data_IF_929452017646
#
_entry.id   IF_929452017646
#
_cell.length_a   1.000
_cell.length_b   1.000
_cell.length_c   1.000
_cell.angle_alpha   90.00
_cell.angle_beta   90.00
_cell.angle_gamma   90.00
#
_symmetry.space_group_name_H-M   'P 1'
#
loop_
_entity.id
_entity.type
_entity.pdbx_description
1 polymer ?
#
# COMPACT_ATOMS: atom_id res chain seq x y z
N UNK A 1 32.74 -9.05 71.72
CA UNK A 1 32.26 -7.61 71.57
C UNK A 1 32.51 -7.39 69.63
N UNK A 2 31.72 -7.09 69.20
CA UNK A 2 31.76 -6.81 67.51
C UNK A 2 32.51 -5.58 67.46
N UNK A 3 33.08 -5.42 66.48
CA UNK A 3 33.76 -4.37 65.75
C UNK A 3 34.06 -4.55 64.43
N UNK A 4 33.86 -4.31 62.86
CA UNK A 4 34.18 -3.97 61.66
C UNK A 4 35.36 -4.76 61.08
N UNK A 5 35.49 -4.96 59.57
CA UNK A 5 35.23 -4.18 58.77
C UNK A 5 35.37 -4.75 57.24
N UNK A 6 34.49 -4.49 56.27
CA UNK A 6 34.35 -4.05 54.67
C UNK A 6 35.59 -5.19 53.73
N UNK A 7 34.86 -5.52 52.70
CA UNK A 7 34.79 -5.92 51.64
C UNK A 7 35.30 -6.88 50.74
N UNK A 8 35.25 -7.56 49.69
CA UNK A 8 36.03 -8.11 48.79
C UNK A 8 35.25 -8.80 47.66
N UNK A 9 34.82 -8.49 46.50
CA UNK A 9 34.81 -8.82 45.00
C UNK A 9 35.15 -10.53 45.04
N UNK A 10 34.07 -11.03 44.16
CA UNK A 10 33.99 -11.70 43.34
C UNK A 10 32.54 -12.34 42.41
N UNK A 11 32.94 -11.78 40.92
CA UNK A 11 31.61 -11.98 39.77
C UNK A 11 31.53 -13.50 39.47
N UNK A 12 30.69 -13.77 38.88
CA UNK A 12 30.41 -14.40 37.98
C UNK A 12 29.19 -14.98 37.19
N UNK A 13 28.56 -14.63 36.16
CA UNK A 13 27.47 -15.36 35.57
C UNK A 13 26.10 -16.33 35.97
N UNK A 14 24.97 -15.83 35.76
CA UNK A 14 24.32 -16.87 34.67
C UNK A 14 22.67 -16.61 34.99
N UNK A 15 22.37 -16.50 34.26
CA UNK A 15 20.69 -17.13 34.20
C UNK A 15 19.94 -16.77 35.27
N UNK A 16 18.22 -16.50 34.85
CA UNK A 16 17.58 -16.73 34.46
C UNK A 16 16.25 -15.84 34.31
N UNK A 17 15.74 -16.06 32.97
CA UNK A 17 15.06 -14.95 32.49
C UNK A 17 13.67 -15.90 32.85
N UNK A 18 12.33 -14.88 33.22
CA UNK A 18 11.47 -14.94 32.73
C UNK A 18 10.55 -13.87 32.65
N UNK A 19 10.18 -13.53 31.72
CA UNK A 19 8.26 -13.17 31.09
C UNK A 19 8.03 -11.24 32.24
N UNK A 20 8.34 -10.57 32.15
CA UNK A 20 7.58 -9.53 31.82
C UNK A 20 6.99 -9.28 30.06
N UNK A 21 5.56 -10.06 29.61
CA UNK A 21 4.87 -9.63 28.92
C UNK A 21 4.85 -8.63 28.28
N UNK A 22 5.55 -7.18 27.98
CA UNK A 22 4.94 -6.37 27.11
C UNK A 22 4.47 -6.50 25.51
N UNK A 23 3.51 -7.03 25.87
CA UNK A 23 3.14 -7.33 24.21
C UNK A 23 3.30 -5.78 23.36
N UNK A 24 3.90 -6.86 22.22
CA UNK A 24 4.58 -6.01 21.00
C UNK A 24 3.28 -5.43 20.64
N UNK A 25 3.39 -3.80 20.38
CA UNK A 25 2.48 -3.43 19.82
C UNK A 25 2.92 -3.62 17.84
N UNK A 26 2.98 -4.22 17.37
CA UNK A 26 3.18 -4.62 15.58
C UNK A 26 2.67 -3.45 15.52
N UNK A 27 3.73 -2.73 14.97
CA UNK A 27 3.49 -1.41 14.24
C UNK A 27 3.52 -1.74 12.45
N UNK A 28 2.25 -2.72 12.48
CA UNK A 28 1.95 -2.99 10.68
C UNK A 28 1.81 -1.17 10.16
N UNK A 29 1.42 -1.61 8.72
CA UNK A 29 1.65 -0.23 8.20
C UNK A 29 -0.02 0.37 8.78
N UNK A 30 0.20 1.51 9.02
CA UNK A 30 -1.18 2.25 9.53
C UNK A 30 -2.14 2.37 8.59
N UNK A 31 -2.76 1.16 8.39
CA UNK A 31 -4.35 1.24 7.51
C UNK A 31 -5.21 2.19 8.59
N UNK A 32 -5.71 3.67 7.75
CA UNK A 32 -6.40 4.23 8.44
C UNK A 32 -7.81 3.28 8.87
N UNK A 33 -7.96 3.20 10.00
CA UNK A 33 -8.97 2.51 11.18
C UNK A 33 -10.11 2.54 10.38
N UNK A 34 -10.91 4.06 9.69
CA UNK A 34 -11.72 4.58 9.15
C UNK A 34 -12.01 4.13 7.59
N UNK A 35 -11.05 3.77 7.18
CA UNK A 35 -10.79 3.04 5.60
C UNK A 35 -11.21 1.57 5.70
N UNK A 36 -10.80 1.20 6.63
CA UNK A 36 -11.08 -0.36 7.09
C UNK A 36 -12.97 -0.47 7.56
N UNK A 37 -12.86 0.31 8.25
CA UNK A 37 -14.60 0.10 8.76
C UNK A 37 -15.72 0.73 7.53
N UNK A 38 -15.18 1.35 6.88
CA UNK A 38 -15.57 1.47 5.79
C UNK A 38 -15.54 0.50 4.63
N UNK A 39 -14.14 -0.16 4.32
CA UNK A 39 -14.79 -1.27 3.50
C UNK A 39 -15.26 -2.22 3.94
N UNK A 40 -14.85 -2.51 5.58
CA UNK A 40 -15.59 -3.84 5.78
C UNK A 40 -17.72 -3.72 5.23
N UNK A 41 -18.06 -2.27 6.11
CA UNK A 41 -19.07 -1.55 5.87
C UNK A 41 -19.69 -1.92 4.51
N UNK A 42 -18.99 -1.93 3.20
CA UNK A 42 -19.58 -1.25 1.91
C UNK A 42 -19.03 -2.29 1.33
N UNK A 43 -18.09 -3.48 1.32
CA UNK A 43 -17.22 -4.57 0.72
C UNK A 43 -18.67 -5.40 0.05
N UNK A 44 -19.62 -5.79 0.92
CA UNK A 44 -20.56 -6.90 0.40
C UNK A 44 -21.53 -5.59 -1.04
N UNK A 45 -21.95 -4.91 -0.59
CA UNK A 45 -22.90 -4.03 -1.25
C UNK A 45 -21.99 -3.71 -2.51
N UNK A 46 -20.37 -3.48 -2.82
CA UNK A 46 -19.61 -3.44 -3.88
C UNK A 46 -19.54 -5.14 -4.74
N UNK A 47 -19.25 -5.46 -3.87
CA UNK A 47 -19.42 -7.22 -4.69
C UNK A 47 -20.73 -7.73 -5.39
N UNK A 48 -21.93 -7.39 -4.78
CA UNK A 48 -23.21 -7.55 -5.20
C UNK A 48 -23.39 -6.81 -6.61
N UNK A 49 -23.00 -5.15 -6.53
CA UNK A 49 -22.83 -4.28 -7.79
C UNK A 49 -21.99 -4.97 -8.49
N UNK A 50 -20.81 -5.74 -8.35
CA UNK A 50 -19.95 -6.14 -9.47
C UNK A 50 -20.76 -7.31 -10.12
N UNK A 51 -21.42 -7.91 -9.37
CA UNK A 51 -22.45 -9.26 -9.87
C UNK A 51 -23.34 -8.64 -10.95
N UNK A 52 -24.23 -7.52 -10.22
CA UNK A 52 -25.26 -7.10 -10.90
C UNK A 52 -25.23 -5.95 -12.44
N UNK A 53 -24.05 -5.40 -12.02
CA UNK A 53 -23.67 -4.29 -13.22
C UNK A 53 -22.60 -4.42 -13.74
N UNK A 54 -21.82 -5.33 -13.34
CA UNK A 54 -20.59 -5.83 -13.93
C UNK A 54 -19.12 -4.37 -14.04
N UNK A 55 -19.41 -4.03 -12.73
CA UNK A 55 -18.27 -3.15 -12.19
C UNK A 55 -17.30 -3.64 -11.31
N UNK A 56 -16.07 -3.32 -11.59
CA UNK A 56 -15.12 -3.92 -10.38
C UNK A 56 -15.30 -3.53 -8.83
N UNK A 57 -15.86 -4.35 -8.36
CA UNK A 57 -15.76 -3.81 -6.40
C UNK A 57 -14.98 -3.21 -6.23
N UNK A 58 -13.64 -3.42 -6.36
CA UNK A 58 -12.62 -2.28 -5.70
C UNK A 58 -13.10 -0.89 -6.58
N UNK A 59 -13.01 -0.54 -7.62
CA UNK A 59 -13.51 0.07 -8.01
C UNK A 59 -14.61 0.98 -7.11
N UNK A 60 -15.69 0.20 -7.51
CA UNK A 60 -16.86 0.72 -5.99
C UNK A 60 -16.39 1.39 -5.38
N UNK A 61 -15.77 0.83 -4.33
CA UNK A 61 -15.00 0.71 -2.82
C UNK A 61 -14.17 1.79 -2.55
N UNK A 62 -12.89 2.08 -3.87
CA UNK A 62 -12.00 2.88 -3.95
C UNK A 62 -12.54 4.45 -4.46
N UNK A 63 -13.57 4.48 -4.92
CA UNK A 63 -14.39 5.79 -5.63
C UNK A 63 -15.70 5.91 -4.06
N UNK A 64 -15.88 5.20 -3.48
CA UNK A 64 -16.47 5.70 -2.01
C UNK A 64 -15.75 5.95 -1.18
N UNK A 65 -14.52 5.26 -0.94
CA UNK A 65 -13.59 5.93 -0.37
C UNK A 65 -13.00 7.76 -0.41
N UNK A 66 -12.59 7.34 -1.39
CA UNK A 66 -12.04 9.03 -2.20
C UNK A 66 -13.27 9.97 -2.23
N UNK A 67 -14.56 9.67 -2.76
CA UNK A 67 -15.58 10.75 -3.19
C UNK A 67 -16.50 11.46 -1.52
N UNK A 68 -16.42 9.84 -0.50
CA UNK A 68 -16.63 10.17 0.84
C UNK A 68 -15.55 11.32 1.68
N UNK A 69 -14.46 10.89 1.42
CA UNK A 69 -13.23 10.84 2.52
C UNK A 69 -13.73 9.76 3.49
N UNK A 70 -14.09 8.23 3.27
CA UNK A 70 -14.40 7.22 3.99
C UNK A 70 -15.86 7.43 4.75
N UNK A 71 -16.99 8.18 4.06
CA UNK A 71 -17.82 8.82 4.91
C UNK A 71 -18.05 9.72 5.56
N UNK A 72 -16.81 10.41 6.06
CA UNK A 72 -16.46 11.82 6.85
C UNK A 72 -16.45 12.93 6.20
N UNK A 73 -16.88 13.43 4.66
CA UNK A 73 -17.17 14.53 3.94
C UNK A 73 -18.26 15.07 4.73
N UNK A 74 -18.40 16.22 4.59
CA UNK A 74 -19.64 16.91 5.09
C UNK A 74 -20.88 16.72 4.20
N UNK A 75 -20.78 16.29 2.89
CA UNK A 75 -21.37 15.97 1.57
C UNK A 75 -21.95 14.70 1.79
N UNK A 76 -21.49 14.13 2.60
CA UNK A 76 -21.63 12.46 2.82
C UNK A 76 -22.79 12.47 3.66
N UNK A 77 -22.12 13.13 4.98
CA UNK A 77 -22.89 13.11 6.19
C UNK A 77 -24.04 13.59 5.86
N UNK A 78 -24.66 14.74 5.39
CA UNK A 78 -25.70 15.20 5.28
C UNK A 78 -26.60 14.89 4.32
N UNK A 79 -26.12 13.85 3.09
CA UNK A 79 -26.81 13.84 1.89
C UNK A 79 -26.97 12.27 1.78
N UNK A 80 -25.83 11.25 2.59
CA UNK A 80 -25.70 10.07 2.06
C UNK A 80 -24.80 9.60 0.94
N UNK A 81 -24.14 10.93 0.19
CA UNK A 81 -24.21 11.12 -1.18
C UNK A 81 -22.71 10.17 -1.01
N UNK A 82 -22.07 9.76 -1.36
CA UNK A 82 -20.91 8.84 -1.24
C UNK A 82 -20.48 8.89 -2.43
N UNK A 83 -20.51 9.22 -3.63
CA UNK A 83 -20.01 9.34 -4.73
C UNK A 83 -19.92 10.84 -5.26
N UNK A 84 -19.96 11.57 -4.93
CA UNK A 84 -21.11 13.31 -5.74
C UNK A 84 -21.21 12.67 -6.63
N UNK A 85 -22.75 11.97 -6.47
CA UNK A 85 -23.30 12.39 -7.58
C UNK A 85 -24.28 13.57 -7.70
N UNK A 86 -24.36 14.60 -8.73
CA UNK A 86 -25.02 15.60 -9.20
C UNK A 86 -26.50 15.46 -9.48
N UNK A 87 -26.92 16.14 -9.16
CA UNK A 87 -28.98 16.51 -10.26
C UNK A 87 -28.77 16.76 -11.25
N UNK A 88 -28.64 15.36 -11.93
CA UNK A 88 -28.98 15.77 -13.52
C UNK A 88 -29.98 16.15 -13.58
N UNK A 89 -30.47 16.18 -14.96
CA UNK A 89 -32.19 16.53 -15.67
C UNK A 89 -32.79 15.36 -15.48
N UNK A 90 -33.66 15.06 -14.90
CA UNK A 90 -34.54 14.47 -14.34
C UNK A 90 -34.78 13.54 -13.18
N UNK A 91 -33.71 13.99 -11.77
CA UNK A 91 -33.80 13.87 -10.92
C UNK A 91 -34.57 14.46 -10.06
N UNK A 92 -36.11 13.82 -8.99
CA UNK A 92 -36.61 13.88 -8.59
C UNK A 92 -36.59 13.79 -7.20
N UNK A 93 -35.72 13.41 -6.74
CA UNK A 93 -35.55 12.87 -5.19
C UNK A 93 -34.87 14.40 -4.60
N UNK A 94 -34.74 14.22 -3.48
CA UNK A 94 -34.16 15.15 -2.10
C UNK A 94 -32.80 15.79 -2.90
N UNK A 95 -32.48 16.57 -2.53
CA UNK A 95 -31.27 17.05 -3.07
C UNK A 95 -30.27 18.34 -1.70
N UNK A 96 -29.33 18.40 -1.90
CA UNK A 96 -28.85 19.52 -0.84
C UNK A 96 -27.59 20.26 -2.08
N UNK A 97 -27.63 21.29 -1.56
CA UNK A 97 -26.68 21.90 -2.26
C UNK A 97 -25.40 22.52 -1.68
N UNK A 98 -24.10 22.44 -2.77
CA UNK A 98 -22.99 22.29 -1.94
C UNK A 98 -21.99 22.88 -2.51
N UNK A 99 -20.88 23.67 -2.48
CA UNK A 99 -19.81 24.50 -3.59
C UNK A 99 -19.06 23.59 -3.89
N UNK A 100 -18.89 23.38 -5.31
CA UNK A 100 -17.82 22.23 -5.77
C UNK A 100 -17.66 23.11 -7.10
N UNK A 101 -17.99 22.64 -8.23
CA UNK A 101 -17.32 23.73 -9.65
C UNK A 101 -17.85 25.30 -9.58
N UNK A 102 -19.33 25.15 -9.02
CA UNK A 102 -19.95 26.51 -8.79
C UNK A 102 -20.20 26.54 -7.35
N UNK A 103 -20.43 27.83 -6.34
CA UNK A 103 -20.86 27.58 -4.98
C UNK A 103 -22.09 27.35 -4.90
N UNK A 104 -22.62 27.05 -5.62
CA UNK A 104 -24.38 26.38 -5.49
C UNK A 104 -24.61 25.02 -6.27
N UNK A 105 -23.69 24.18 -6.28
CA UNK A 105 -23.64 22.72 -6.89
C UNK A 105 -24.74 21.91 -6.59
N UNK A 106 -26.07 21.59 -7.06
CA UNK A 106 -26.96 20.28 -6.81
C UNK A 106 -26.64 19.19 -6.68
N UNK A 107 -26.86 18.40 -5.89
CA UNK A 107 -26.04 17.09 -5.20
C UNK A 107 -27.77 16.19 -4.84
N UNK A 108 -27.50 15.30 -5.47
CA UNK A 108 -28.39 14.08 -5.16
C UNK A 108 -28.32 13.75 -3.28
N UNK A 109 -29.70 13.50 -2.98
CA UNK A 109 -29.54 13.38 -1.47
C UNK A 109 -30.39 12.12 -1.38
N UNK A 110 -29.83 11.15 -0.58
CA UNK A 110 -30.32 9.78 -0.53
C UNK A 110 -30.79 9.39 1.26
N UNK A 111 -32.12 8.53 1.51
CA UNK A 111 -32.07 8.25 2.36
C UNK A 111 -31.12 7.16 3.75
N UNK A 112 -30.53 6.28 2.60
CA UNK A 112 -29.47 5.11 3.27
C UNK A 112 -28.51 5.70 2.07
N UNK A 113 -27.12 5.22 3.03
CA UNK A 113 -25.90 5.36 2.28
C UNK A 113 -25.63 4.05 0.97
N UNK A 114 -26.54 3.09 1.10
CA UNK A 114 -27.20 2.32 -0.04
C UNK A 114 -27.47 2.65 -1.41
N UNK A 115 -28.49 3.25 -0.83
CA UNK A 115 -29.13 4.29 -2.04
C UNK A 115 -28.34 4.97 -2.87
N UNK A 116 -27.30 5.68 -2.44
CA UNK A 116 -26.15 6.16 -3.35
C UNK A 116 -25.45 5.07 -3.83
N UNK A 117 -25.01 3.86 -3.29
CA UNK A 117 -24.39 2.86 -4.29
C UNK A 117 -25.03 2.64 -5.38
N UNK A 118 -26.19 2.18 -5.30
CA UNK A 118 -27.59 1.65 -6.27
C UNK A 118 -27.61 2.58 -7.32
N UNK A 119 -27.88 3.75 -6.83
CA UNK A 119 -27.83 5.12 -8.12
C UNK A 119 -26.20 5.41 -8.53
N UNK A 120 -25.34 5.27 -7.74
CA UNK A 120 -23.96 5.38 -8.99
C UNK A 120 -23.72 3.89 -10.10
N UNK A 121 -23.95 2.76 -9.03
CA UNK A 121 -23.96 1.85 -9.83
C UNK A 121 -24.62 2.01 -11.48
N UNK A 122 -26.12 2.43 -11.01
CA UNK A 122 -26.83 2.74 -12.75
C UNK A 122 -26.35 3.89 -13.24
N UNK A 123 -25.83 4.58 -12.53
CA UNK A 123 -25.14 6.31 -13.44
C UNK A 123 -24.08 5.58 -13.93
N UNK A 124 -23.39 4.68 -13.95
CA UNK A 124 -22.10 4.05 -14.66
C UNK A 124 -22.70 3.12 -15.71
N UNK A 125 -23.72 1.94 -15.23
CA UNK A 125 -24.01 1.38 -15.89
C UNK A 125 -24.86 1.55 -17.26
N UNK A 126 -25.69 3.31 -16.71
CA UNK A 126 -26.44 3.35 -18.14
C UNK A 126 -26.20 4.60 -18.89
N UNK A 127 -24.64 5.04 -18.45
CA UNK A 127 -24.26 6.35 -18.88
C UNK A 127 -23.57 5.80 -20.49
N UNK A 128 -24.22 6.53 -21.21
CA UNK A 128 -23.38 6.02 -22.81
C UNK A 128 -21.72 6.47 -22.66
N UNK A 129 -21.62 7.60 -22.27
CA UNK A 129 -20.31 8.28 -21.76
C UNK A 129 -18.77 6.66 -21.79
N UNK A 130 -19.66 5.98 -20.54
CA UNK A 130 -18.90 4.82 -19.87
C UNK A 130 -18.72 3.50 -20.45
N UNK A 131 -19.74 3.72 -21.29
CA UNK A 131 -19.97 1.79 -22.26
C UNK A 131 -18.68 1.58 -22.44
N UNK A 132 -17.52 2.03 -22.96
CA UNK A 132 -16.38 1.47 -22.95
C UNK A 132 -15.16 0.66 -22.14
N UNK A 133 -16.21 1.25 -20.61
CA UNK A 133 -15.34 0.20 -19.74
C UNK A 133 -16.03 -0.84 -19.34
N UNK A 134 -17.34 -0.83 -20.05
CA UNK A 134 -17.76 -2.44 -19.59
C UNK A 134 -17.20 -3.70 -21.07
N UNK A 135 -16.65 -3.01 -21.61
CA UNK A 135 -15.68 -3.70 -22.64
C UNK A 135 -14.54 -4.59 -21.58
N UNK A 136 -14.14 -4.01 -21.08
CA UNK A 136 -12.57 -4.24 -20.25
C UNK A 136 -12.90 -5.97 -19.07
N UNK A 137 -12.76 -6.64 -18.69
CA UNK A 137 -12.67 -7.54 -17.76
C UNK A 137 -12.68 -6.87 -16.30
N UNK A 138 -14.10 -7.29 -15.60
CA UNK A 138 -13.92 -6.70 -14.17
C UNK A 138 -12.96 -7.03 -13.13
N UNK A 139 -12.23 -7.57 -13.54
CA UNK A 139 -10.62 -7.43 -13.13
C UNK A 139 -9.42 -6.85 -13.08
N UNK A 140 -10.07 -5.90 -14.18
CA UNK A 140 -8.98 -5.04 -14.46
C UNK A 140 -9.07 -3.76 -14.18
N UNK A 141 -9.19 -3.86 -12.69
CA UNK A 141 -9.07 -2.30 -12.17
C UNK A 141 -8.61 -1.30 -12.81
N UNK A 142 -7.57 -1.30 -13.15
CA UNK A 142 -6.44 -0.36 -13.64
C UNK A 142 -6.59 -0.01 -14.71
N UNK A 143 -7.54 -1.12 -15.87
CA UNK A 143 -8.20 -0.24 -17.34
C UNK A 143 -9.28 0.44 -16.76
N UNK A 144 -10.54 -0.13 -15.64
CA UNK A 144 -11.57 0.69 -15.24
C UNK A 144 -11.11 2.03 -14.75
N UNK A 145 -10.06 2.09 -14.15
CA UNK A 145 -9.29 3.65 -13.23
C UNK A 145 -8.77 4.58 -14.50
N UNK A 146 -8.37 4.59 -15.53
CA UNK A 146 -8.01 4.98 -16.59
C UNK A 146 -8.98 5.40 -17.50
N UNK A 147 -9.83 4.61 -17.66
CA UNK A 147 -10.99 4.79 -18.51
C UNK A 147 -12.26 5.82 -18.25
N UNK A 148 -12.40 5.52 -16.28
CA UNK A 148 -13.18 6.56 -15.54
C UNK A 148 -11.91 8.09 -16.01
N UNK A 149 -10.92 7.86 -15.75
CA UNK A 149 -10.52 9.41 -15.86
C UNK A 149 -10.30 9.65 -17.52
N UNK A 150 -10.37 9.03 -18.65
CA UNK A 150 -10.47 9.40 -19.91
C UNK A 150 -12.06 9.85 -20.16
N UNK A 151 -13.16 9.15 -19.62
CA UNK A 151 -14.32 9.47 -19.89
C UNK A 151 -14.72 10.86 -19.16
N UNK A 152 -13.87 11.53 -18.43
CA UNK A 152 -14.19 12.69 -17.68
C UNK A 152 -15.04 12.33 -16.54
N UNK A 153 -14.88 11.54 -15.69
CA UNK A 153 -15.80 11.17 -14.45
C UNK A 153 -15.97 12.12 -13.19
N UNK A 154 -13.91 12.39 -13.38
CA UNK A 154 -13.50 13.60 -12.09
C UNK A 154 -12.72 14.77 -13.68
N UNK A 155 -13.04 15.92 -12.53
CA UNK A 155 -12.23 16.72 -13.72
C UNK A 155 -10.45 16.29 -12.97
N UNK A 156 -10.17 16.01 -11.67
CA UNK A 156 -8.61 15.85 -11.20
C UNK A 156 -7.53 14.86 -12.52
N UNK A 157 -6.72 15.41 -12.95
CA UNK A 157 -5.76 14.91 -13.71
C UNK A 157 -5.24 13.92 -12.82
N UNK A 158 -4.86 13.40 -11.80
CA UNK A 158 -4.54 12.39 -11.01
C UNK A 158 -5.48 11.68 -10.48
N UNK A 159 -7.04 11.50 -10.84
CA UNK A 159 -7.67 10.53 -10.62
C UNK A 159 -7.56 8.94 -10.24
N UNK A 160 -7.26 8.49 -11.93
CA UNK A 160 -7.06 7.10 -11.80
C UNK A 160 -5.66 6.63 -11.20
N UNK A 161 -4.80 7.79 -10.74
CA UNK A 161 -3.94 6.70 -9.77
C UNK A 161 -4.16 7.00 -8.34
N UNK A 162 -5.02 7.92 -7.94
CA UNK A 162 -5.83 7.86 -6.59
C UNK A 162 -6.29 6.67 -6.43
N UNK A 163 -7.29 6.07 -7.31
CA UNK A 163 -7.80 5.13 -7.01
C UNK A 163 -7.19 3.93 -7.18
N UNK A 164 -6.20 3.63 -8.18
CA UNK A 164 -4.92 2.45 -8.36
C UNK A 164 -4.54 2.17 -6.80
N UNK A 165 -4.22 3.48 -6.20
CA UNK A 165 -3.69 3.60 -5.23
C UNK A 165 -4.28 3.14 -3.98
N UNK A 166 -5.48 3.27 -3.78
CA UNK A 166 -6.59 2.59 -3.00
C UNK A 166 -6.88 1.18 -3.27
N UNK A 167 -6.83 1.07 -4.30
CA UNK A 167 -7.21 0.16 -5.14
C UNK A 167 -5.81 -1.41 -4.16
N UNK A 168 -4.51 -0.71 -4.32
CA UNK A 168 -3.28 -1.51 -4.07
C UNK A 168 -2.87 -1.67 -2.59
N UNK A 169 -3.51 -0.40 -1.64
CA UNK A 169 -2.62 -0.40 -0.99
C UNK A 169 -3.72 -1.02 0.44
N UNK A 170 -4.95 -0.83 -0.13
CA UNK A 170 -6.43 -1.80 1.02
C UNK A 170 -6.52 -3.15 0.48
N UNK A 171 -5.79 -3.38 -0.54
CA UNK A 171 -5.60 -4.20 -1.30
C UNK A 171 -7.80 -4.92 -2.12
N UNK A 172 -7.94 -3.56 -2.50
CA UNK A 172 -9.55 -4.22 -2.85
C UNK A 172 -9.74 -5.05 -3.90
N UNK A 173 -9.02 -5.11 -4.60
CA UNK A 173 -8.67 -6.00 -5.58
C UNK A 173 -8.86 -7.56 -5.69
N UNK A 174 -9.17 -7.58 -4.12
CA UNK A 174 -9.32 -9.19 -3.69
C UNK A 174 -11.24 -9.20 -4.09
N UNK A 175 -11.99 -8.06 -3.67
CA UNK A 175 -12.96 -8.18 -3.83
C UNK A 175 -13.83 -8.52 -5.22
N UNK A 176 -12.72 -8.37 -6.42
CA UNK A 176 -13.22 -8.68 -7.65
C UNK A 176 -13.22 -10.09 -8.37
N UNK A 177 -12.47 -11.11 -7.34
CA UNK A 177 -12.12 -12.58 -7.64
C UNK A 177 -12.99 -13.17 -6.26
N UNK A 178 -13.82 -13.89 -6.88
CA UNK A 178 -14.64 -14.91 -6.10
C UNK A 178 -14.16 -15.68 -5.21
N UNK A 179 -12.94 -16.27 -5.67
CA UNK A 179 -11.94 -17.09 -5.11
C UNK A 179 -11.53 -16.59 -4.01
N UNK A 180 -11.32 -14.82 -3.74
CA UNK A 180 -10.66 -14.49 -2.48
C UNK A 180 -12.36 -13.56 -1.76
N UNK A 181 -13.21 -14.18 -1.85
CA UNK A 181 -14.31 -13.60 -1.41
C UNK A 181 -15.20 -14.88 -0.46
N UNK A 182 -15.00 -16.13 -0.55
CA UNK A 182 -15.26 -17.43 0.48
C UNK A 182 -14.50 -17.18 1.70
N UNK A 183 -14.99 -16.56 2.53
CA UNK A 183 -15.03 -16.94 4.04
C UNK A 183 -13.54 -17.37 4.50
N UNK A 184 -12.48 -16.51 4.72
CA UNK A 184 -10.75 -16.76 4.64
C UNK A 184 -10.59 -15.73 5.89
N UNK A 185 -10.75 -16.16 7.18
CA UNK A 185 -10.13 -15.16 8.12
C UNK A 185 -8.42 -14.70 7.72
N UNK A 186 -8.21 -13.95 8.62
CA UNK A 186 -6.88 -13.41 8.61
C UNK A 186 -5.93 -14.09 8.22
N UNK A 187 -6.20 -15.26 9.82
CA UNK A 187 -5.17 -15.94 10.14
C UNK A 187 -5.68 -17.30 8.99
N UNK A 188 -6.22 -17.54 8.38
CA UNK A 188 -6.96 -18.91 7.09
C UNK A 188 -6.38 -18.43 6.07
N UNK A 189 -6.19 -16.85 5.83
CA UNK A 189 -5.75 -15.91 4.32
C UNK A 189 -4.02 -15.88 4.47
N UNK A 190 -3.76 -15.71 5.86
CA UNK A 190 -2.12 -16.19 6.15
C UNK A 190 -1.87 -17.96 6.19
N UNK A 191 -2.77 -18.61 6.33
CA UNK A 191 -2.50 -20.23 6.45
C UNK A 191 -2.38 -20.18 4.94
N UNK A 192 -3.40 -19.40 3.74
CA UNK A 192 -3.84 -20.15 2.22
C UNK A 192 -2.08 -19.78 1.85
N UNK A 193 -1.54 -18.50 2.04
CA UNK A 193 -0.66 -17.70 1.40
C UNK A 193 0.73 -18.30 2.05
N UNK A 194 0.76 -18.67 3.42
CA UNK A 194 1.61 -19.97 4.45
C UNK A 194 1.58 -21.04 3.42
N UNK A 195 0.86 -21.77 2.82
CA UNK A 195 0.68 -23.00 2.20
C UNK A 195 0.77 -23.32 0.45
N UNK A 196 0.43 -21.66 0.15
CA UNK A 196 0.79 -21.91 -1.49
C UNK A 196 2.40 -21.04 -1.59
N UNK A 197 3.27 -20.82 -0.34
CA UNK A 197 4.65 -20.36 -0.15
C UNK A 197 5.19 -21.92 0.48
N UNK A 198 4.67 -22.62 1.45
CA UNK A 198 5.13 -24.30 1.84
C UNK A 198 5.09 -25.05 0.01
N UNK A 199 4.16 -24.60 -0.55
CA UNK A 199 3.99 -25.81 -1.47
C UNK A 199 4.74 -25.47 -2.71
N UNK A 200 5.78 -24.35 -2.45
CA UNK A 200 6.18 -23.92 -3.66
C UNK A 200 7.82 -23.90 -2.89
N UNK A 201 8.46 -24.70 -3.68
CA UNK A 201 9.77 -24.71 -3.31
C UNK A 201 10.19 -23.74 -3.67
N UNK A 202 10.73 -22.15 -2.68
CA UNK A 202 10.97 -21.52 -3.09
C UNK A 202 12.74 -21.34 -1.96
N UNK A 203 13.59 -21.08 -2.42
CA UNK A 203 15.01 -20.89 -1.13
C UNK A 203 14.41 -19.18 -0.42
N UNK A 204 13.69 -18.14 -0.69
CA UNK A 204 13.82 -16.98 -0.53
C UNK A 204 12.25 -16.72 -0.55
N UNK A 205 11.71 -15.80 0.77
CA UNK A 205 10.55 -15.75 1.20
C UNK A 205 10.49 -14.43 1.03
N UNK A 206 9.40 -13.98 -0.02
CA UNK A 206 9.37 -12.11 -0.36
C UNK A 206 8.41 -11.43 0.29
N UNK A 207 9.13 -10.20 0.71
CA UNK A 207 9.03 -9.44 1.70
C UNK A 207 8.11 -7.86 0.93
N UNK A 208 7.56 -7.14 1.70
CA UNK A 208 7.41 -5.90 0.94
C UNK A 208 7.54 -4.25 2.14
N UNK A 209 8.38 -3.63 1.63
CA UNK A 209 8.55 -2.04 2.59
C UNK A 209 8.86 -1.17 1.74
N UNK A 210 7.85 -0.06 2.24
CA UNK A 210 8.10 1.04 1.42
C UNK A 210 7.24 1.00 0.01
N UNK A 211 6.12 -0.38 0.22
CA UNK A 211 5.33 -0.62 -1.14
C UNK A 211 6.59 -1.22 -2.44
N UNK A 212 7.94 -1.80 -2.03
CA UNK A 212 8.67 -1.91 -2.67
C UNK A 212 9.01 -3.15 -2.65
N UNK A 213 8.90 -4.65 -3.23
CA UNK A 213 8.70 -6.09 -2.81
C UNK A 213 10.30 -6.23 -2.77
N UNK A 214 10.59 -7.27 -2.30
CA UNK A 214 11.96 -7.91 -1.97
C UNK A 214 12.51 -8.31 -1.14
N UNK A 215 13.46 -9.36 -1.24
CA UNK A 215 14.09 -10.69 -0.77
C UNK A 215 15.48 -10.45 -0.17
N UNK A 216 15.45 -11.11 1.49
CA UNK A 216 17.03 -11.28 1.99
C UNK A 216 17.94 -13.08 1.27
N UNK A 217 18.49 -12.33 1.09
CA UNK A 217 19.64 -13.20 0.29
C UNK A 217 20.34 -14.38 1.31
N UNK A 218 20.05 -15.44 1.24
CA UNK A 218 21.02 -16.39 2.09
C UNK A 218 22.79 -16.78 1.26
N UNK A 219 22.96 -17.42 1.54
CA UNK A 219 24.65 -18.15 1.68
C UNK A 219 24.52 -18.70 0.28
N UNK A 220 25.38 -18.16 -0.48
CA UNK A 220 25.36 -18.62 -1.66
C UNK A 220 24.73 -17.98 -2.95
N UNK A 221 23.61 -17.51 -2.79
CA UNK A 221 22.89 -16.49 -3.63
C UNK A 221 23.52 -15.90 -4.72
N UNK A 222 22.79 -15.80 -5.99
CA UNK A 222 23.17 -14.57 -6.75
C UNK A 222 22.02 -14.07 -7.22
N UNK A 223 22.20 -12.46 -7.90
CA UNK A 223 21.06 -11.82 -8.50
C UNK A 223 20.25 -12.82 -9.61
N UNK A 224 21.18 -13.63 -10.34
CA UNK A 224 20.86 -14.61 -11.26
C UNK A 224 20.19 -15.60 -10.85
N UNK A 225 20.33 -16.72 -9.48
CA UNK A 225 19.87 -17.46 -9.27
C UNK A 225 18.43 -17.03 -8.34
N UNK A 226 18.36 -15.93 -7.47
CA UNK A 226 16.92 -15.15 -7.03
C UNK A 226 16.06 -14.62 -8.22
N UNK A 227 16.42 -13.95 -9.33
CA UNK A 227 15.93 -13.82 -10.78
C UNK A 227 15.12 -15.27 -11.27
N UNK A 228 16.07 -16.44 -11.76
CA UNK A 228 15.45 -17.06 -11.82
C UNK A 228 14.16 -17.77 -11.34
N UNK A 229 14.46 -17.82 -9.47
CA UNK A 229 13.29 -18.49 -8.60
C UNK A 229 12.35 -17.67 -9.13
N UNK A 230 12.10 -16.32 -9.37
CA UNK A 230 11.16 -15.32 -9.20
C UNK A 230 10.40 -15.02 -10.42
N UNK A 231 11.45 -15.44 -11.60
CA UNK A 231 10.96 -15.63 -13.17
C UNK A 231 10.91 -13.88 -13.83
N UNK A 232 12.08 -13.46 -12.71
CA UNK A 232 12.75 -11.89 -13.49
C UNK A 232 14.01 -12.54 -14.67
N UNK A 233 14.18 -11.33 -14.90
CA UNK A 233 15.65 -11.21 -15.65
C UNK A 233 16.71 -10.55 -15.02
N UNK A 234 17.83 -11.20 -14.91
CA UNK A 234 19.19 -11.13 -14.00
C UNK A 234 19.48 -9.25 -13.54
N UNK A 235 19.24 -9.23 -15.30
CA UNK A 235 19.31 -7.29 -15.63
C UNK A 235 18.41 -6.42 -14.99
N UNK A 236 17.25 -6.95 -15.11
CA UNK A 236 15.81 -6.08 -14.25
C UNK A 236 16.46 -5.58 -12.99
N UNK A 237 17.10 -7.10 -11.97
CA UNK A 237 17.41 -6.93 -10.84
C UNK A 237 18.49 -6.35 -10.45
N UNK A 238 19.50 -6.30 -11.15
CA UNK A 238 20.79 -5.63 -10.93
C UNK A 238 20.45 -4.16 -11.45
N UNK A 239 19.46 -3.74 -12.19
CA UNK A 239 19.28 -2.24 -12.37
C UNK A 239 18.45 -1.46 -11.11
N UNK A 240 17.42 -2.91 -10.87
CA UNK A 240 16.88 -2.18 -9.68
C UNK A 240 17.61 -2.15 -8.41
N UNK A 241 18.62 -3.01 -8.57
CA UNK A 241 19.27 -2.81 -6.83
C UNK A 241 21.00 -1.81 -6.99
N UNK A 242 20.89 -1.37 -8.03
CA UNK A 242 21.65 -0.42 -8.54
C UNK A 242 23.19 -1.00 -8.64
N UNK A 243 23.94 -2.39 -9.11
CA UNK A 243 24.58 -3.50 -9.02
C UNK A 243 24.72 -3.79 -10.38
N UNK A 244 26.55 -3.73 -10.36
CA UNK A 244 26.81 -4.70 -11.83
C UNK A 244 26.77 -5.72 -11.98
N UNK A 245 27.26 -6.07 -13.31
CA UNK A 245 26.60 -7.81 -13.03
C UNK A 245 27.95 -8.10 -12.53
N UNK A 246 27.43 -9.69 -11.90
CA UNK A 246 28.58 -10.65 -10.97
C UNK A 246 28.91 -9.56 -9.90
N UNK A 247 27.94 -8.61 -9.19
CA UNK A 247 27.72 -7.99 -7.51
C UNK A 247 27.62 -9.10 -7.14
N UNK A 248 28.40 -9.41 -5.83
CA UNK A 248 28.30 -10.70 -5.04
C UNK A 248 27.50 -9.93 -3.82
N UNK A 249 26.62 -11.16 -3.75
CA UNK A 249 25.13 -11.00 -2.52
C UNK A 249 26.00 -11.76 -1.26
N UNK A 250 25.91 -10.67 -0.14
CA UNK A 250 26.07 -11.50 1.93
C UNK A 250 24.81 -12.01 2.00
N UNK A 251 24.37 -12.78 2.77
CA UNK A 251 23.52 -13.20 3.53
C UNK A 251 22.73 -11.80 4.44
N UNK A 252 21.54 -12.23 4.29
CA UNK A 252 21.13 -10.95 5.07
C UNK A 252 21.00 -9.30 4.11
N UNK A 253 21.11 -9.47 2.68
CA UNK A 253 21.60 -8.43 1.72
C UNK A 253 20.14 -8.32 1.49
N UNK A 254 19.53 -6.96 0.99
CA UNK A 254 18.21 -7.41 0.49
C UNK A 254 18.44 -6.79 -1.19
N UNK A 255 17.27 -7.56 -1.86
CA UNK A 255 17.17 -7.81 -3.16
C UNK A 255 16.11 -7.32 -3.60
N UNK A 256 15.32 -6.32 -3.96
CA UNK A 256 14.27 -5.37 -4.75
C UNK A 256 14.40 -5.95 -6.05
N UNK A 257 12.51 -6.02 -6.41
CA UNK A 257 11.95 -6.83 -7.93
C UNK A 257 11.86 -5.71 -7.99
N UNK A 258 11.77 -4.26 -7.96
CA UNK A 258 11.30 -2.89 -8.46
C UNK A 258 12.34 -1.89 -8.39
N UNK A 259 12.29 -1.08 -9.22
CA UNK A 259 13.47 0.04 -8.74
C UNK A 259 12.68 1.19 -7.54
N UNK A 260 13.79 1.47 -6.75
CA UNK A 260 13.76 1.92 -5.40
C UNK A 260 13.27 3.19 -5.61
N UNK A 261 13.13 4.43 -4.78
CA UNK A 261 12.18 5.65 -4.87
C UNK A 261 12.90 6.28 -4.92
N UNK A 262 12.52 7.34 -5.29
CA UNK A 262 13.15 9.11 -5.21
C UNK A 262 13.75 9.27 -4.07
N UNK A 263 13.09 8.82 -3.03
CA UNK A 263 12.86 9.57 -1.36
C UNK A 263 12.43 8.40 -0.99
N UNK A 264 12.91 8.71 0.54
CA UNK A 264 12.05 7.77 1.22
C UNK A 264 10.43 8.60 1.77
N UNK A 265 9.73 7.11 2.20
CA UNK A 265 8.62 7.41 2.82
C UNK A 265 8.43 8.29 4.15
N UNK A 266 7.45 9.04 4.68
CA UNK A 266 7.17 9.82 5.77
C UNK A 266 6.88 8.42 6.50
N UNK A 267 7.12 8.42 7.86
CA UNK A 267 8.00 9.83 8.64
C UNK A 267 9.78 10.20 8.54
N UNK A 268 10.12 8.76 7.58
CA UNK A 268 11.67 8.93 7.45
C UNK A 268 12.40 10.13 7.07
N UNK A 269 12.98 11.32 7.58
CA UNK A 269 13.14 12.68 6.85
C UNK A 269 14.74 12.16 6.71
N UNK A 270 15.48 11.91 7.87
CA UNK A 270 16.97 11.60 8.61
C UNK A 270 17.34 10.12 8.66
N UNK A 271 18.35 10.22 8.51
CA UNK A 271 19.46 8.58 8.96
C UNK A 271 20.15 8.84 9.71
N UNK A 272 20.37 9.04 10.97
CA UNK A 272 22.06 9.21 12.02
C UNK A 272 22.55 8.52 10.86
N UNK A 273 23.66 8.05 10.63
CA UNK A 273 24.23 7.07 10.05
C UNK A 273 25.32 6.27 10.87
N UNK A 274 24.98 4.99 11.55
CA UNK A 274 25.83 3.93 12.38
C UNK A 274 27.01 3.42 11.59
N UNK A 275 27.92 2.68 12.78
CA UNK A 275 29.07 1.65 12.43
C UNK A 275 29.25 0.93 11.55
N UNK A 276 29.53 1.19 10.15
CA UNK A 276 29.52 -0.04 9.02
C UNK A 276 28.86 0.17 7.76
N UNK A 277 27.48 1.05 7.89
CA UNK A 277 26.67 1.38 7.05
C UNK A 277 27.28 2.18 5.87
N UNK A 278 27.10 2.17 4.47
CA UNK A 278 27.92 2.75 3.36
C UNK A 278 26.16 3.80 2.95
N UNK A 279 26.73 4.26 1.85
CA UNK A 279 25.35 4.89 1.13
C UNK A 279 24.82 3.90 0.55
N UNK A 280 25.26 2.81 -0.20
CA UNK A 280 24.59 1.59 -0.82
C UNK A 280 23.81 0.93 0.52
N UNK A 281 24.12 0.86 1.69
CA UNK A 281 23.21 0.03 2.62
C UNK A 281 22.01 0.72 3.10
N UNK A 282 22.54 2.02 3.06
CA UNK A 282 21.30 2.89 4.05
C UNK A 282 20.33 3.17 2.72
N UNK A 283 21.03 3.25 1.06
CA UNK A 283 19.92 3.15 0.05
C UNK A 283 18.92 1.79 0.24
N UNK A 284 19.36 0.55 0.47
CA UNK A 284 18.80 -0.70 0.44
C UNK A 284 17.64 -0.55 1.27
N UNK A 285 18.12 -0.12 2.56
CA UNK A 285 17.39 -0.04 3.82
C UNK A 285 15.94 1.12 3.92
N UNK A 286 16.17 1.71 3.03
CA UNK A 286 15.13 3.01 2.80
C UNK A 286 14.22 2.68 1.72
N UNK A 287 14.93 1.40 0.89
CA UNK A 287 14.42 1.85 -0.65
C UNK A 287 14.61 2.89 -1.66
N UNK A 288 15.69 3.62 -1.47
CA UNK A 288 15.81 4.94 -2.14
C UNK A 288 16.65 4.92 -3.32
N UNK A 289 16.78 4.65 -4.34
CA UNK A 289 17.86 4.92 -5.40
C UNK A 289 19.26 5.56 -4.73
N UNK A 290 20.50 4.80 -4.81
CA UNK A 290 21.65 5.74 -4.56
C UNK A 290 21.84 7.16 -4.39
N UNK A 291 21.79 7.22 -6.46
CA UNK A 291 21.96 8.12 -6.54
C UNK A 291 21.08 9.54 -6.31
N UNK A 292 19.93 9.15 -5.87
CA UNK A 292 19.05 10.44 -5.08
C UNK A 292 19.74 10.35 -3.94
N UNK A 293 19.94 9.52 -2.78
CA UNK A 293 20.94 9.81 -1.64
C UNK A 293 21.69 10.74 -1.37
N UNK A 294 22.80 10.42 -2.41
CA UNK A 294 23.86 10.99 -2.80
C UNK A 294 23.36 12.98 -3.04
N UNK A 295 22.54 12.85 -4.26
CA UNK A 295 22.14 14.16 -4.37
C UNK A 295 21.25 14.97 -3.06
N UNK A 296 20.41 14.27 -2.65
CA UNK A 296 20.05 15.08 -1.42
C UNK A 296 20.59 15.34 -0.57
N UNK A 297 21.82 15.10 -0.07
CA UNK A 297 23.10 15.19 0.68
C UNK A 297 24.01 16.10 0.47
N UNK A 298 24.24 16.30 -0.86
CA UNK A 298 24.90 17.30 -2.12
C UNK A 298 26.42 16.66 -1.77
N UNK A 299 26.19 15.55 -1.82
CA UNK A 299 27.46 14.89 -1.62
C UNK A 299 27.87 14.02 -2.81
N UNK A 300 29.33 13.86 -3.14
CA UNK A 300 29.87 12.94 -4.49
C UNK A 300 29.87 12.08 -4.71
N UNK A 301 29.97 11.00 -5.35
CA UNK A 301 30.18 9.66 -5.12
C UNK A 301 31.12 9.16 -4.57
N UNK A 302 32.47 9.86 -4.16
CA UNK A 302 33.41 9.48 -3.83
C UNK A 302 33.52 10.04 -1.86
N UNK A 303 31.91 10.25 -1.59
CA UNK A 303 31.89 10.70 -0.38
C UNK A 303 31.71 9.43 0.42
N UNK A 304 32.26 8.96 1.84
CA UNK A 304 31.91 7.68 2.72
C UNK A 304 31.42 8.36 3.64
N UNK A 305 30.47 7.65 4.36
CA UNK A 305 29.91 7.95 5.14
C UNK A 305 30.22 7.64 6.45
N UNK A 306 30.25 8.36 7.50
CA UNK A 306 31.33 8.39 9.05
C UNK A 306 29.86 8.48 9.97
N UNK A 307 30.19 7.16 11.07
CA UNK A 307 29.32 7.46 11.85
C UNK A 307 29.16 8.72 12.99
N UNK A 308 27.20 8.90 12.93
CA UNK A 308 26.99 10.39 13.34
C UNK A 308 26.39 11.68 12.08
N UNK A 309 26.98 11.11 11.23
CA UNK A 309 26.66 11.94 9.63
C UNK A 309 25.15 11.87 9.87
N UNK A 310 24.42 13.22 9.52
CA UNK A 310 22.93 12.90 9.13
C UNK A 310 22.68 12.96 7.55
N UNK A 311 21.83 12.17 7.01
CA UNK A 311 21.97 12.08 6.13
C UNK A 311 20.25 12.20 5.81
N UNK A 312 19.81 12.94 4.61
CA UNK A 312 18.38 13.37 4.57
C UNK A 312 18.01 12.42 3.54
N UNK A 313 17.41 11.69 3.80
CA UNK A 313 16.30 10.89 3.22
C UNK A 313 14.97 11.30 2.31
N UNK A 314 15.20 12.65 2.41
CA UNK A 314 13.90 13.46 1.89
C UNK A 314 13.84 15.01 1.22
#
# INVERSE_FOLDING_TARGET
MNFHCKYRYISVLSLLLICLFVSGRAWGQNRLRVYEEYIENYSDIAVRHMNDYNIPASITLAQGLLESGAGMSELARRSNNHFGIKCHRGWRGESVYAADDTPNDCFRKYRRVEDSYEDHAQFLSTGARYRELFDLPATDYKGWARGLQKTGYATDKAYANKLIKLIEDYELYRFDNKNYRKGVTRSQREENINREVAQANWTHQPYKTHGLVYVIAVNGDTFAGIAREFGFKESDLLKFNEVPEGFPLSEGDIVYFQKKKARADKPYFEHVVQIGESMYSISQKYGIQLRNLYRLNKKSYEYVPEEGDVLRLR
#
